data_IF_296375733974
#
_entry.id   IF_296375733974
#
_cell.length_a   1.000
_cell.length_b   1.000
_cell.length_c   1.000
_cell.angle_alpha   90.00
_cell.angle_beta   90.00
_cell.angle_gamma   90.00
#
_symmetry.space_group_name_H-M   'P 1'
#
loop_
_entity.id
_entity.type
_entity.pdbx_description
1 polymer ?
#
# COMPACT_ATOMS: atom_id res chain seq x y z
N UNK A 1 17.18 -0.38 -6.65
CA UNK A 1 18.17 0.73 -6.19
C UNK A 1 17.14 1.45 -5.06
N UNK A 2 16.41 1.08 -3.96
CA UNK A 2 15.94 1.99 -3.06
C UNK A 2 16.42 2.58 -2.47
N UNK A 3 17.03 4.10 -3.26
CA UNK A 3 17.32 5.00 -2.44
C UNK A 3 16.51 5.80 -1.23
N UNK A 4 16.04 5.63 0.01
CA UNK A 4 16.06 6.20 1.10
C UNK A 4 16.98 6.24 1.69
N UNK A 5 17.07 7.69 2.40
CA UNK A 5 18.32 8.06 3.22
C UNK A 5 17.86 7.48 4.78
N UNK A 6 17.70 5.89 4.54
CA UNK A 6 17.69 5.54 5.78
C UNK A 6 18.85 5.35 6.66
N UNK A 7 18.68 5.17 8.35
CA UNK A 7 19.86 4.53 8.87
C UNK A 7 20.40 3.61 8.44
N UNK A 8 21.96 3.44 8.70
CA UNK A 8 22.38 1.82 8.23
C UNK A 8 21.87 0.66 8.62
N UNK A 9 21.20 0.36 9.90
CA UNK A 9 20.83 -0.35 10.45
C UNK A 9 19.36 -1.01 9.72
N UNK A 10 18.60 0.16 8.94
CA UNK A 10 17.84 -0.25 8.01
C UNK A 10 17.47 -1.02 7.15
N UNK A 11 18.63 -0.61 6.13
CA UNK A 11 19.02 -1.17 5.39
C UNK A 11 19.47 -2.63 5.01
N UNK A 12 20.11 -3.57 6.53
CA UNK A 12 19.61 -4.59 6.82
C UNK A 12 18.47 -5.49 6.99
N UNK A 13 17.74 -4.65 8.00
CA UNK A 13 16.40 -4.98 7.84
C UNK A 13 15.88 -5.54 6.87
N UNK A 14 15.57 -4.59 5.88
CA UNK A 14 15.28 -4.73 4.18
C UNK A 14 15.66 -5.17 3.79
N UNK A 15 16.88 -5.66 3.69
CA UNK A 15 17.48 -6.89 3.41
C UNK A 15 17.16 -8.23 3.27
N UNK A 16 17.02 -8.63 4.84
CA UNK A 16 16.46 -9.69 5.66
C UNK A 16 15.20 -10.27 5.15
N UNK A 17 14.47 -9.08 5.37
CA UNK A 17 13.16 -9.54 4.84
C UNK A 17 12.80 -9.57 2.90
N UNK A 18 13.70 -8.48 2.38
CA UNK A 18 13.82 -9.20 1.49
C UNK A 18 14.11 -10.94 0.71
N UNK A 19 15.04 -11.11 1.60
CA UNK A 19 15.55 -12.63 1.23
C UNK A 19 14.23 -13.62 1.81
N UNK A 20 13.34 -13.18 2.66
CA UNK A 20 12.68 -14.46 3.18
C UNK A 20 11.26 -14.00 2.41
N UNK A 21 11.01 -13.12 1.69
CA UNK A 21 9.79 -12.73 0.95
C UNK A 21 9.93 -13.63 -0.46
N UNK A 22 11.24 -13.72 -0.56
CA UNK A 22 11.45 -14.56 -2.03
C UNK A 22 11.59 -15.90 -1.61
N UNK A 23 11.61 -16.23 -0.50
CA UNK A 23 11.44 -17.51 -0.27
C UNK A 23 9.90 -17.97 -0.13
N UNK A 24 9.65 -17.11 0.25
CA UNK A 24 7.91 -17.61 0.56
C UNK A 24 6.87 -17.26 -0.52
N UNK A 25 7.37 -16.55 -1.68
CA UNK A 25 6.78 -16.84 -3.13
C UNK A 25 7.13 -17.62 -3.97
N UNK A 26 7.72 -18.35 -3.52
CA UNK A 26 8.05 -20.03 -4.20
C UNK A 26 7.11 -21.09 -3.71
N UNK A 27 6.44 -21.00 -2.81
CA UNK A 27 5.60 -21.81 -1.79
C UNK A 27 4.23 -21.73 -2.06
N UNK A 28 3.65 -20.19 -2.16
CA UNK A 28 2.26 -19.98 -1.85
C UNK A 28 1.57 -19.59 -2.91
N UNK A 29 0.23 -19.48 -3.30
CA UNK A 29 0.12 -18.38 -4.56
C UNK A 29 0.12 -16.89 -3.88
N UNK A 30 0.05 -15.74 -5.34
CA UNK A 30 1.04 -14.67 -4.79
C UNK A 30 0.00 -13.55 -3.79
N UNK A 31 -1.71 -14.28 -3.63
CA UNK A 31 -2.01 -13.16 -2.42
C UNK A 31 -2.02 -13.62 -1.46
N UNK A 32 -1.67 -14.83 -1.42
CA UNK A 32 -1.88 -15.79 0.18
C UNK A 32 -0.32 -15.61 0.28
N UNK A 33 1.09 -15.38 -0.20
CA UNK A 33 2.33 -14.88 -0.29
C UNK A 33 2.25 -13.17 0.41
N UNK A 34 1.44 -12.23 -0.21
CA UNK A 34 1.38 -10.76 0.25
C UNK A 34 1.02 -11.07 1.60
N UNK A 35 -0.33 -11.57 1.93
CA UNK A 35 -0.74 -11.43 3.42
C UNK A 35 0.55 -11.89 4.15
N UNK A 36 1.10 -13.25 4.00
CA UNK A 36 2.01 -13.97 4.92
C UNK A 36 3.19 -12.81 5.24
N UNK A 37 3.07 -12.32 4.21
CA UNK A 37 4.73 -11.86 4.08
C UNK A 37 4.67 -10.08 4.44
N UNK A 38 3.68 -9.67 4.83
CA UNK A 38 2.94 -8.13 5.35
C UNK A 38 3.22 -8.71 7.25
N UNK A 39 2.81 -9.85 7.74
CA UNK A 39 3.00 -9.81 8.83
C UNK A 39 4.00 -10.32 9.53
N UNK A 40 4.88 -11.06 8.78
CA UNK A 40 6.38 -11.25 8.61
C UNK A 40 7.36 -9.87 9.02
N UNK A 41 6.74 -9.31 7.65
CA UNK A 41 7.54 -7.46 7.84
C UNK A 41 7.39 -7.12 9.05
N UNK A 42 6.20 -6.93 9.31
CA UNK A 42 5.95 -6.29 10.83
C UNK A 42 6.13 -6.78 11.75
N UNK A 43 6.14 -8.38 11.96
CA UNK A 43 6.41 -8.58 13.31
C UNK A 43 8.65 -8.60 13.20
N UNK A 44 9.20 -8.70 12.26
CA UNK A 44 10.88 -8.77 12.35
C UNK A 44 11.33 -7.00 12.57
N UNK A 45 10.24 -6.04 12.11
CA UNK A 45 10.24 -4.79 12.22
C UNK A 45 10.23 -4.90 13.79
N UNK A 46 8.91 -4.89 14.69
CA UNK A 46 8.94 -4.80 15.72
C UNK A 46 10.01 -5.64 16.64
N UNK A 47 10.69 -6.74 16.65
CA UNK A 47 11.98 -7.27 16.74
C UNK A 47 13.11 -6.39 16.79
N UNK A 48 13.00 -5.86 16.37
CA UNK A 48 14.88 -4.97 15.64
C UNK A 48 14.77 -3.65 16.48
N UNK A 49 13.37 -2.82 16.16
CA UNK A 49 13.17 -1.74 17.00
C UNK A 49 13.02 -2.33 18.50
N UNK A 50 13.18 -3.12 18.93
CA UNK A 50 12.77 -3.34 20.31
C UNK A 50 14.49 -3.87 21.26
N UNK A 51 15.79 -4.05 19.95
CA UNK A 51 16.88 -4.18 19.95
C UNK A 51 17.55 -2.97 20.30
N UNK A 52 16.98 -2.14 19.37
CA UNK A 52 17.31 -0.64 19.64
C UNK A 52 17.14 0.75 20.35
N UNK A 53 15.95 0.66 20.86
CA UNK A 53 15.74 1.25 22.47
C UNK A 53 16.09 0.83 23.33
N UNK A 54 17.50 1.13 24.29
CA UNK A 54 17.21 0.65 25.45
C UNK A 54 17.11 1.77 26.79
N UNK A 55 15.63 1.76 27.14
CA UNK A 55 14.87 3.00 28.15
C UNK A 55 14.10 3.38 27.19
N UNK A 56 13.93 3.19 26.38
CA UNK A 56 11.92 3.84 25.71
C UNK A 56 11.29 3.27 25.87
N UNK A 57 9.59 3.40 25.75
CA UNK A 57 8.54 2.55 25.55
C UNK A 57 8.81 1.60 24.13
N UNK A 58 8.94 0.67 24.27
CA UNK A 58 9.11 -0.27 23.03
C UNK A 58 8.12 -0.73 22.65
N UNK A 59 7.78 -0.91 21.76
CA UNK A 59 6.35 -1.06 21.00
C UNK A 59 6.52 -2.91 20.66
N UNK A 60 5.52 -3.35 21.87
CA UNK A 60 5.61 -4.52 21.84
C UNK A 60 4.65 -5.34 21.25
N UNK A 61 3.21 -4.99 20.83
CA UNK A 61 2.50 -5.18 19.90
C UNK A 61 2.08 -4.23 18.63
N UNK A 62 1.53 -4.87 17.79
CA UNK A 62 1.28 -3.65 16.74
C UNK A 62 -0.54 -2.76 16.82
N UNK A 63 -0.80 -2.68 18.10
CA UNK A 63 -1.82 -1.38 18.35
C UNK A 63 -0.88 -0.53 18.66
N UNK A 64 0.56 -0.38 19.52
CA UNK A 64 1.52 0.47 19.93
C UNK A 64 1.79 1.10 18.88
N UNK A 65 2.28 0.66 17.62
CA UNK A 65 2.36 1.27 16.73
C UNK A 65 1.80 1.99 15.86
N UNK A 66 0.46 1.60 15.91
CA UNK A 66 -0.66 2.32 15.39
C UNK A 66 -0.58 3.98 16.51
N UNK A 67 0.09 3.79 17.74
CA UNK A 67 -0.34 4.99 18.44
C UNK A 67 0.79 5.42 19.05
N UNK A 68 2.22 5.06 17.86
CA UNK A 68 3.14 6.28 18.05
C UNK A 68 2.61 7.64 16.99
N UNK A 69 3.65 8.34 17.45
CA UNK A 69 3.96 9.59 16.94
C UNK A 69 3.82 9.58 15.02
N UNK A 70 3.68 10.74 14.36
CA UNK A 70 3.37 10.48 12.79
C UNK A 70 4.80 10.27 12.21
N UNK A 71 5.90 11.05 12.83
CA UNK A 71 7.23 10.83 12.86
C UNK A 71 7.95 9.49 12.73
N UNK A 72 7.13 8.87 13.95
CA UNK A 72 7.92 7.45 14.27
C UNK A 72 7.03 6.36 13.31
N UNK A 73 6.03 6.43 12.70
CA UNK A 73 5.29 5.70 12.35
C UNK A 73 5.52 5.70 10.84
N UNK A 74 6.45 6.75 10.10
CA UNK A 74 6.77 6.70 8.63
C UNK A 74 8.27 5.61 8.46
N UNK A 75 8.95 5.44 9.51
CA UNK A 75 9.93 4.64 9.93
C UNK A 75 9.48 3.17 9.52
N UNK A 76 8.69 2.62 10.09
CA UNK A 76 7.63 1.44 10.01
C UNK A 76 6.95 1.21 8.48
N UNK A 77 6.13 2.27 8.16
CA UNK A 77 5.34 2.22 7.11
C UNK A 77 6.07 2.56 5.29
N UNK A 78 7.63 3.04 5.81
CA UNK A 78 8.56 3.09 4.96
C UNK A 78 8.67 1.52 4.06
N UNK A 79 9.35 0.58 4.73
CA UNK A 79 9.45 -0.76 4.12
C UNK A 79 7.78 -1.54 3.71
N UNK A 80 7.39 -1.64 4.27
CA UNK A 80 5.87 -1.93 4.06
C UNK A 80 5.07 -1.43 2.95
N UNK A 81 5.21 0.14 2.51
CA UNK A 81 5.02 0.32 1.08
C UNK A 81 5.89 0.28 0.49
N UNK A 82 7.10 -0.18 0.38
CA UNK A 82 8.33 -0.64 -0.73
C UNK A 82 7.38 -2.10 -1.21
N UNK A 83 7.37 -2.44 -0.16
CA UNK A 83 7.10 -4.08 -0.57
C UNK A 83 5.32 -3.92 -1.16
N UNK A 84 4.65 -3.48 -0.68
CA UNK A 84 3.11 -3.43 -1.41
C UNK A 84 3.12 -3.05 -2.69
N UNK A 85 4.34 -1.44 -3.07
CA UNK A 85 4.93 -1.26 -4.38
C UNK A 85 5.17 -2.24 -5.37
N UNK A 86 6.39 -2.51 -4.93
CA UNK A 86 7.13 -3.83 -5.37
C UNK A 86 6.09 -4.93 -6.14
N UNK A 87 5.12 -5.31 -5.02
CA UNK A 87 4.30 -6.35 -5.69
C UNK A 87 2.78 -5.54 -6.93
N UNK A 88 2.91 -4.02 -6.64
CA UNK A 88 1.95 -4.10 -7.41
C UNK A 88 2.62 -3.32 -8.79
N UNK A 89 3.73 -3.91 -8.97
CA UNK A 89 4.46 -3.04 -9.87
C UNK A 89 4.19 -4.77 -10.81
N UNK A 90 4.80 -5.58 -10.19
CA UNK A 90 5.33 -7.13 -10.69
C UNK A 90 3.87 -7.07 -11.27
N UNK A 91 2.44 -7.24 -10.45
CA UNK A 91 1.66 -7.38 -10.73
C UNK A 91 0.80 -6.58 -12.30
N UNK A 92 0.85 -5.20 -12.07
CA UNK A 92 0.85 -4.34 -13.42
C UNK A 92 1.90 -5.27 -14.39
N UNK A 93 2.97 -5.61 -14.53
CA UNK A 93 3.56 -6.03 -15.50
C UNK A 93 2.96 -7.76 -16.22
N UNK A 94 2.68 -8.09 -14.96
CA UNK A 94 2.17 -9.50 -15.35
C UNK A 94 0.60 -9.66 -16.08
N UNK A 95 -0.08 -10.51 -16.55
CA UNK A 95 -1.01 -10.55 -16.93
C UNK A 95 -1.91 -10.93 -15.99
N UNK A 96 -2.75 -9.11 -15.30
CA UNK A 96 -3.73 -9.92 -14.21
C UNK A 96 -4.47 -10.90 -14.61
N UNK A 97 -4.89 -11.48 -16.18
CA UNK A 97 -5.79 -12.40 -16.13
C UNK A 97 -5.17 -13.74 -15.26
N UNK A 98 -4.23 -14.39 -14.89
CA UNK A 98 -3.44 -15.17 -14.46
C UNK A 98 -3.61 -15.28 -13.08
N UNK A 99 -3.39 -14.17 -12.60
CA UNK A 99 -3.50 -13.98 -11.33
C UNK A 99 -5.28 -13.88 -10.62
N UNK A 100 -5.55 -13.33 -11.43
CA UNK A 100 -7.03 -13.23 -11.06
C UNK A 100 -7.81 -13.90 -12.25
N UNK A 101 -8.03 -15.55 -11.91
CA UNK A 101 -8.59 -16.46 -12.50
C UNK A 101 -10.62 -15.76 -12.79
N UNK A 102 -11.19 -15.90 -13.87
CA UNK A 102 -12.27 -15.83 -14.51
C UNK A 102 -13.19 -16.59 -13.01
N UNK A 103 -13.48 -16.73 -11.87
CA UNK A 103 -13.88 -17.11 -11.14
C UNK A 103 -14.95 -15.95 -10.48
N UNK A 104 -16.53 -16.34 -10.54
CA UNK A 104 -17.48 -15.16 -10.25
C UNK A 104 -17.50 -14.91 -8.84
N UNK A 105 -16.59 -15.26 -8.07
CA UNK A 105 -16.56 -14.85 -6.73
C UNK A 105 -15.31 -14.12 -5.99
N UNK A 106 -13.98 -13.55 -7.16
CA UNK A 106 -13.07 -12.90 -6.81
C UNK A 106 -13.46 -11.27 -7.33
N UNK A 107 -13.34 -10.60 -6.24
CA UNK A 107 -13.51 -9.29 -6.36
C UNK A 107 -11.97 -8.33 -5.96
N UNK A 108 -12.13 -6.97 -7.23
CA UNK A 108 -10.93 -6.57 -6.65
C UNK A 108 -11.21 -4.75 -6.36
N UNK A 109 -11.43 -4.25 -5.03
CA UNK A 109 -11.87 -3.60 -4.49
C UNK A 109 -10.46 -2.17 -4.65
N UNK A 110 -11.01 -0.96 -5.60
CA UNK A 110 -10.47 0.62 -4.98
C UNK A 110 -10.55 0.31 -3.70
N UNK A 111 -9.50 0.91 -2.81
CA UNK A 111 -9.16 0.76 -1.58
C UNK A 111 -8.67 2.42 -1.51
N UNK A 112 -9.21 3.85 -1.26
CA UNK A 112 -8.94 4.59 -1.24
C UNK A 112 -8.31 5.33 0.52
N UNK A 113 -8.96 4.60 1.55
CA UNK A 113 -8.32 4.64 3.07
C UNK A 113 -9.67 5.28 3.69
N UNK A 114 -11.11 5.73 2.66
CA UNK A 114 -12.04 6.17 3.01
C UNK A 114 -12.72 5.30 3.69
N UNK A 115 -14.52 5.74 4.31
CA UNK A 115 -15.04 5.14 4.38
C UNK A 115 -16.10 3.81 3.76
N UNK A 116 -16.55 4.60 2.57
CA UNK A 116 -17.10 4.13 1.17
C UNK A 116 -16.46 3.38 1.11
N UNK A 117 -15.02 2.74 0.43
CA UNK A 117 -14.60 1.75 -0.01
C UNK A 117 -14.49 0.58 1.07
N UNK A 118 -14.44 1.41 2.17
CA UNK A 118 -14.08 0.06 3.57
C UNK A 118 -14.92 -0.50 3.78
N UNK A 119 -16.41 0.16 3.71
CA UNK A 119 -17.73 -0.70 3.74
C UNK A 119 -18.05 -1.28 2.58
N UNK A 120 -17.94 -1.07 1.48
CA UNK A 120 -18.04 -1.82 0.48
C UNK A 120 -17.08 -2.98 0.17
N UNK A 121 -15.92 -2.83 0.72
CA UNK A 121 -15.03 -4.35 1.05
C UNK A 121 -15.57 -5.09 1.77
N UNK A 122 -16.46 -4.96 3.02
CA UNK A 122 -16.40 -5.47 4.34
C UNK A 122 -18.01 -6.20 3.52
N UNK A 123 -18.75 -5.22 3.15
CA UNK A 123 -20.08 -6.29 2.43
C UNK A 123 -19.85 -7.31 1.62
N UNK A 124 -18.96 -6.97 0.43
CA UNK A 124 -18.67 -8.18 -0.12
C UNK A 124 -18.13 -9.19 0.62
N UNK A 125 -16.80 -9.26 1.54
CA UNK A 125 -16.71 -10.48 2.23
C UNK A 125 -17.58 -10.97 2.92
N UNK A 126 -18.58 -10.18 3.61
CA UNK A 126 -19.60 -10.78 4.40
C UNK A 126 -20.78 -11.41 3.37
N UNK A 127 -20.59 -11.42 1.45
CA UNK A 127 -21.57 -11.98 0.98
C UNK A 127 -20.26 -13.41 0.48
N UNK A 128 -19.70 -13.60 0.97
CA UNK A 128 -18.79 -14.47 0.63
C UNK A 128 -18.17 -14.42 -0.77
N UNK A 129 -18.14 -12.99 -1.16
CA UNK A 129 -16.93 -13.01 -2.37
C UNK A 129 -15.37 -13.00 -1.75
N UNK A 130 -14.70 -13.48 -2.26
CA UNK A 130 -12.64 -12.99 -2.33
C UNK A 130 -12.34 -11.73 -2.45
N UNK A 131 -12.30 -10.97 -1.53
CA UNK A 131 -12.01 -9.60 -1.64
C UNK A 131 -10.65 -9.83 -1.92
N UNK A 132 -9.82 -8.85 -2.89
CA UNK A 132 -8.74 -8.07 -2.49
C UNK A 132 -8.82 -6.38 -2.34
N UNK A 133 -8.14 -6.26 -1.77
CA UNK A 133 -7.59 -4.54 -1.92
C UNK A 133 -6.72 -3.94 -2.69
N UNK A 134 -6.98 -3.22 -3.34
CA UNK A 134 -6.03 -2.59 -4.28
C UNK A 134 -5.67 -0.64 -3.87
N UNK A 135 -4.63 0.16 -3.50
CA UNK A 135 -4.87 1.50 -3.39
C UNK A 135 -4.10 2.05 -4.78
N UNK A 136 -4.49 3.12 -5.47
CA UNK A 136 -4.11 3.17 -6.62
C UNK A 136 -3.75 5.04 -6.56
N UNK A 137 -1.93 4.83 -7.34
CA UNK A 137 -1.30 5.98 -6.54
C UNK A 137 -1.47 6.93 -7.86
N UNK A 138 -2.17 7.94 -7.77
CA UNK A 138 -2.46 8.95 -9.22
C UNK A 138 -1.51 9.89 -9.18
N UNK A 139 -0.73 10.54 -8.08
CA UNK A 139 -0.12 11.85 -7.88
C UNK A 139 1.56 11.27 -6.85
N UNK A 140 1.72 12.23 -6.88
CA UNK A 140 2.97 12.42 -5.79
C UNK A 140 2.54 13.88 -5.58
N UNK A 141 2.61 14.02 -3.87
CA UNK A 141 2.43 15.36 -3.17
C UNK A 141 3.91 15.46 -2.59
N UNK A 142 4.86 16.71 -2.60
CA UNK A 142 5.80 17.27 -2.14
C UNK A 142 5.95 16.48 -0.79
N UNK A 143 6.65 16.09 0.00
CA UNK A 143 7.03 15.21 1.48
C UNK A 143 6.06 16.66 2.34
N UNK A 144 6.51 17.77 2.66
CA UNK A 144 5.63 18.90 3.45
C UNK A 144 3.93 18.80 3.06
N UNK A 145 3.46 18.42 2.14
CA UNK A 145 1.99 18.97 1.79
C UNK A 145 1.36 17.17 2.03
N UNK A 146 2.18 15.92 1.92
CA UNK A 146 1.41 14.90 1.82
C UNK A 146 1.03 14.37 3.37
N UNK A 147 0.95 15.52 4.39
CA UNK A 147 -0.08 14.94 5.89
C UNK A 147 -1.34 15.26 5.93
N UNK A 148 -1.96 16.10 4.79
CA UNK A 148 -3.03 16.50 4.92
C UNK A 148 -3.32 14.83 3.93
N UNK A 149 -4.75 15.19 4.83
CA UNK A 149 -5.52 13.55 4.35
C UNK A 149 -6.19 13.74 3.50
N UNK A 150 -5.79 13.15 2.39
CA UNK A 150 -6.41 12.88 0.67
C UNK A 150 -6.56 11.59 -0.06
N UNK A 151 -7.55 11.23 -0.62
CA UNK A 151 -7.38 10.22 -1.26
C UNK A 151 -6.01 9.43 -2.06
N UNK A 152 -5.04 10.47 -2.01
CA UNK A 152 -3.48 9.94 -2.72
C UNK A 152 -2.17 10.76 -1.68
N UNK A 153 -2.84 10.71 -0.15
CA UNK A 153 -2.29 11.31 0.69
C UNK A 153 -1.46 9.74 1.34
N UNK A 154 -0.23 10.03 1.64
CA UNK A 154 0.38 8.78 2.35
C UNK A 154 -0.74 8.22 3.25
N UNK A 155 -1.48 8.95 4.28
CA UNK A 155 -1.96 8.71 5.25
C UNK A 155 -3.22 7.27 4.60
N UNK A 156 -4.10 8.08 3.62
CA UNK A 156 -5.21 7.37 2.48
C UNK A 156 -4.46 5.98 2.54
N UNK A 157 -2.95 5.72 1.99
CA UNK A 157 -2.89 4.33 1.49
C UNK A 157 -2.77 3.50 2.71
N UNK A 158 -2.10 4.21 3.99
CA UNK A 158 -2.24 3.47 4.95
C UNK A 158 -3.60 2.94 5.64
N UNK A 159 -4.12 3.78 5.75
CA UNK A 159 -5.57 3.58 6.32
C UNK A 159 -6.69 2.18 5.37
N UNK A 160 -6.01 2.51 4.31
CA UNK A 160 -6.39 1.32 3.17
C UNK A 160 -5.72 0.38 3.64
N UNK A 161 -4.20 0.03 3.60
CA UNK A 161 -3.52 -1.35 4.30
C UNK A 161 -4.35 -1.28 5.25
N UNK A 162 -4.14 -0.58 6.29
CA UNK A 162 -4.63 -1.14 8.01
C UNK A 162 -6.28 -1.69 7.99
N UNK A 163 -7.28 -1.09 7.49
CA UNK A 163 -8.92 -1.96 6.93
C UNK A 163 -8.55 -3.13 6.13
N UNK A 164 -7.63 -3.04 5.11
CA UNK A 164 -7.72 -4.36 4.51
C UNK A 164 -7.44 -5.45 5.38
N UNK A 165 -6.38 -5.26 6.03
CA UNK A 165 -5.39 -6.32 7.26
C UNK A 165 -6.62 -6.39 8.10
N UNK A 166 -6.92 -5.68 8.97
CA UNK A 166 -8.76 -5.80 9.84
C UNK A 166 -9.44 -6.63 9.34
N UNK A 167 -9.60 -6.68 7.80
CA UNK A 167 -10.87 -7.67 6.93
C UNK A 167 -9.73 -8.94 6.80
N UNK A 168 -8.34 -9.01 6.62
CA UNK A 168 -8.21 -10.34 6.60
C UNK A 168 -8.07 -10.13 4.73
N UNK A 169 -8.04 -9.40 4.36
CA UNK A 169 -8.12 -9.58 2.72
C UNK A 169 -6.36 -8.69 2.26
N UNK A 170 -5.87 -9.71 1.35
CA UNK A 170 -4.70 -9.11 0.44
C UNK A 170 -4.91 -7.36 -0.12
N UNK A 171 -3.71 -6.39 0.34
CA UNK A 171 -3.26 -5.31 -0.40
C UNK A 171 -2.05 -5.28 -0.82
N UNK A 172 -2.82 -4.37 -2.01
CA UNK A 172 -1.55 -3.89 -2.76
C UNK A 172 -1.43 -2.41 -3.11
N UNK A 173 -0.65 -1.98 -3.96
CA UNK A 173 -0.87 -0.23 -4.35
C UNK A 173 0.03 -0.33 -5.57
N UNK A 174 -0.99 0.00 -6.59
CA UNK A 174 -0.60 0.07 -8.01
C UNK A 174 -0.43 1.84 -8.58
N UNK A 175 0.91 1.90 -9.00
CA UNK A 175 1.10 3.41 -9.62
C UNK A 175 0.76 3.27 -11.25
N UNK A 176 -0.35 4.05 -10.81
CA UNK A 176 -0.65 4.84 -12.28
C UNK A 176 -0.45 6.57 -12.40
N UNK A 177 0.66 6.70 -11.81
CA UNK A 177 0.70 8.29 -12.03
C UNK A 177 1.25 8.58 -13.79
N UNK A 178 2.27 7.77 -14.63
CA UNK A 178 2.01 7.99 -15.87
C UNK A 178 0.75 8.07 -16.72
N UNK A 179 -0.07 6.99 -16.02
CA UNK A 179 -1.25 7.20 -17.39
C UNK A 179 -2.52 8.13 -16.69
N UNK A 180 -2.76 8.53 -15.65
CA UNK A 180 -3.24 9.62 -15.30
C UNK A 180 -2.55 10.86 -15.68
N UNK A 181 -1.25 11.25 -15.61
CA UNK A 181 -0.95 11.95 -16.13
C UNK A 181 -1.00 12.35 -17.39
N UNK A 182 -1.09 11.54 -17.84
CA UNK A 182 -1.29 11.15 -19.77
C UNK A 182 -2.26 11.95 -20.34
N UNK A 183 -3.14 10.55 -19.52
CA UNK A 183 -4.87 10.95 -19.73
C UNK A 183 -5.94 11.85 -19.11
N UNK A 184 -5.12 12.38 -18.10
CA UNK A 184 -6.54 13.48 -16.94
C UNK A 184 -5.36 14.55 -17.21
N UNK A 185 -4.24 14.64 -16.61
CA UNK A 185 -3.91 15.92 -16.44
C UNK A 185 -3.47 16.82 -17.75
N UNK A 186 -2.94 16.12 -18.70
CA UNK A 186 -2.31 16.57 -20.09
C UNK A 186 -3.68 17.33 -20.67
N UNK A 187 -4.63 15.96 -20.69
CA UNK A 187 -6.29 16.50 -21.18
C UNK A 187 -6.36 17.86 -20.18
N UNK A 188 -6.54 18.19 -19.04
CA UNK A 188 -7.21 19.11 -17.60
C UNK A 188 -6.70 20.31 -18.39
N UNK A 189 -5.49 20.39 -18.21
CA UNK A 189 -4.54 21.36 -18.67
C UNK A 189 -4.43 22.22 -20.10
N UNK A 190 -4.89 20.92 -21.04
CA UNK A 190 -4.42 21.35 -22.30
C UNK A 190 -6.08 22.17 -22.68
N UNK A 191 -7.42 21.71 -21.88
CA UNK A 191 -8.65 22.24 -21.93
C UNK A 191 -8.75 23.37 -21.87
N UNK A 192 -8.09 24.44 -20.28
CA UNK A 192 -7.40 25.32 -19.56
C UNK A 192 -7.36 25.98 -20.15
N UNK A 193 -6.21 25.86 -21.45
CA UNK A 193 -5.21 26.44 -21.93
C UNK A 193 -6.36 27.12 -23.30
N UNK A 194 -7.60 26.32 -23.77
CA UNK A 194 -8.05 26.46 -24.77
C UNK A 194 -9.44 27.52 -24.41
N UNK A 195 -9.41 28.07 -22.81
CA UNK A 195 -10.46 28.43 -21.95
C UNK A 195 -12.12 27.87 -22.04
N UNK A 196 -11.47 26.34 -21.63
CA UNK A 196 -12.71 25.65 -21.37
C UNK A 196 -12.70 25.28 -20.31
N UNK A 197 -13.63 24.77 -19.27
CA UNK A 197 -14.03 23.86 -17.99
C UNK A 197 -13.94 22.72 -18.16
N UNK A 198 -12.90 21.75 -17.85
CA UNK A 198 -13.04 20.43 -18.20
C UNK A 198 -13.40 19.61 -16.90
N UNK A 199 -13.59 18.71 -17.00
CA UNK A 199 -14.18 17.99 -15.61
C UNK A 199 -13.19 16.59 -15.88
N UNK A 200 -12.54 16.94 -14.76
CA UNK A 200 -11.07 15.73 -14.69
C UNK A 200 -11.57 13.99 -14.56
N UNK A 201 -12.61 14.20 -14.07
CA UNK A 201 -13.44 13.10 -13.09
C UNK A 201 -14.02 11.75 -14.32
N UNK A 202 -14.12 12.70 -15.24
CA UNK A 202 -15.07 11.64 -16.67
C UNK A 202 -14.14 11.10 -17.46
N UNK A 203 -12.73 11.68 -17.57
CA UNK A 203 -11.65 11.26 -19.39
C UNK A 203 -11.13 10.12 -18.97
#
# INVERSE_FOLDING_TARGET
DFYYNCPPSFSLILSKVCEKIKDLTQKSNLLDAVKISEDLIIEKLIEELGKTKVGEIIPTEEKEIINLPVEERSIINLPIEAFHRAVGDYISRSEIKTIFPKNNKKVLVAMSGGVDSSVSALLLTKQGYEVIGSTIRLWEFPMYESYLKSCCSIIGIWDARDICRKLNLAHFTLDLRNNFKQKVVDYFCNQYLLGKTPNPCIV
#
